data_IF_225854638663
#
_entry.id   IF_225854638663
#
_cell.length_a   1.000
_cell.length_b   1.000
_cell.length_c   1.000
_cell.angle_alpha   90.00
_cell.angle_beta   90.00
_cell.angle_gamma   90.00
#
_symmetry.space_group_name_H-M   'P 1'
#
loop_
_entity.id
_entity.type
_entity.pdbx_description
1 polymer ?
#
# COMPACT_ATOMS: atom_id res chain seq x y z
N UNK A 1 -22.48 0.81 13.10
CA UNK A 1 -20.99 0.39 12.75
C UNK A 1 -20.33 1.22 11.88
N UNK A 2 -18.91 1.59 12.05
CA UNK A 2 -18.43 2.54 11.15
C UNK A 2 -17.42 1.92 10.17
N UNK A 3 -17.44 1.79 9.05
CA UNK A 3 -17.04 1.18 8.17
C UNK A 3 -16.11 1.83 6.86
N UNK A 4 -14.77 1.51 6.87
CA UNK A 4 -13.38 2.79 6.50
C UNK A 4 -12.74 2.06 5.86
N UNK A 5 -12.82 2.25 4.62
CA UNK A 5 -11.80 1.62 3.28
C UNK A 5 -10.87 2.49 2.84
N UNK A 6 -9.37 2.33 2.46
CA UNK A 6 -8.89 3.24 1.78
C UNK A 6 -7.68 2.42 1.00
N UNK A 7 -6.88 3.01 0.26
CA UNK A 7 -6.21 2.73 -0.37
C UNK A 7 -4.13 2.80 -0.43
N UNK A 8 -4.01 2.19 0.60
CA UNK A 8 -2.52 2.52 0.99
C UNK A 8 -1.08 2.25 0.37
N UNK A 9 -0.47 3.52 0.35
CA UNK A 9 0.97 2.98 -0.58
C UNK A 9 1.95 2.95 0.39
N UNK A 10 2.86 1.58 0.29
CA UNK A 10 3.69 1.20 1.28
C UNK A 10 5.05 0.72 0.30
N UNK A 11 6.29 1.48 1.00
CA UNK A 11 7.68 1.15 0.41
C UNK A 11 8.23 1.21 1.12
N UNK A 12 9.64 -0.01 0.91
CA UNK A 12 10.51 -0.43 1.98
C UNK A 12 11.41 0.50 2.70
N UNK A 13 11.87 0.36 3.76
CA UNK A 13 12.73 1.30 4.23
C UNK A 13 13.92 1.77 3.48
N UNK A 14 14.84 2.48 3.99
CA UNK A 14 16.10 2.69 3.41
C UNK A 14 16.66 1.54 3.60
N UNK A 15 17.07 0.54 4.56
CA UNK A 15 17.59 -1.08 4.54
C UNK A 15 16.89 -1.50 3.88
N UNK A 16 15.69 -1.63 3.50
CA UNK A 16 14.82 -2.26 3.72
C UNK A 16 14.76 -3.60 3.97
N UNK A 17 14.62 -3.51 5.28
CA UNK A 17 14.17 -4.48 6.25
C UNK A 17 12.56 -4.39 7.07
N UNK A 18 12.21 -3.22 6.39
CA UNK A 18 10.84 -3.63 6.17
C UNK A 18 10.17 -2.88 5.56
N UNK A 19 8.70 -3.00 6.04
CA UNK A 19 7.84 -2.08 4.90
C UNK A 19 7.50 -1.08 5.49
N UNK A 20 7.21 0.44 5.38
CA UNK A 20 6.88 1.90 5.72
C UNK A 20 5.76 2.52 4.63
N UNK A 21 4.67 2.96 5.90
CA UNK A 21 3.57 3.41 5.32
C UNK A 21 4.10 5.16 4.46
N UNK A 22 3.26 5.13 3.76
CA UNK A 22 3.93 6.35 3.07
C UNK A 22 2.53 6.93 2.68
N UNK A 23 1.55 6.79 2.27
CA UNK A 23 0.52 7.69 2.18
C UNK A 23 -0.80 7.02 2.13
N UNK A 24 -2.24 7.53 2.65
CA UNK A 24 -3.55 6.80 1.98
C UNK A 24 -4.32 7.55 1.25
N UNK A 25 -5.03 6.93 0.24
CA UNK A 25 -6.22 7.91 -0.36
C UNK A 25 -7.67 7.22 -0.46
N UNK A 26 -8.55 7.14 -0.54
CA UNK A 26 -9.66 6.97 -0.36
C UNK A 26 -10.06 6.29 -2.21
N UNK A 27 -9.61 7.10 -3.22
CA UNK A 27 -9.96 6.65 -4.45
C UNK A 27 -8.49 5.59 -4.89
N UNK A 28 -9.24 4.45 -5.61
CA UNK A 28 -8.41 3.72 -6.19
C UNK A 28 -7.25 4.33 -7.35
N UNK A 29 -7.98 4.71 -7.98
CA UNK A 29 -6.86 5.72 -9.23
C UNK A 29 -6.19 7.01 -8.54
N UNK A 30 -6.60 7.35 -7.66
CA UNK A 30 -5.50 8.17 -7.00
C UNK A 30 -4.70 7.45 -6.59
N UNK A 31 -4.42 6.72 -6.16
CA UNK A 31 -3.68 5.93 -5.42
C UNK A 31 -2.67 4.90 -6.33
N UNK A 32 -3.35 4.44 -7.28
CA UNK A 32 -2.82 3.78 -8.34
C UNK A 32 -1.91 4.37 -9.45
N UNK A 33 -1.95 5.62 -9.35
CA UNK A 33 -1.42 6.87 -9.87
C UNK A 33 0.26 7.19 -9.52
N UNK A 34 -0.21 7.27 -7.96
CA UNK A 34 0.65 7.71 -7.09
C UNK A 34 1.81 6.46 -6.97
N UNK A 35 1.00 5.60 -7.49
CA UNK A 35 2.04 4.36 -6.90
C UNK A 35 2.90 3.79 -7.84
N UNK A 36 1.99 4.20 -9.16
CA UNK A 36 3.33 4.42 -10.77
C UNK A 36 4.09 5.02 -10.73
N UNK A 37 3.91 6.47 -10.20
CA UNK A 37 4.49 7.84 -10.20
C UNK A 37 5.74 7.51 -9.54
N UNK A 38 5.68 6.78 -7.94
CA UNK A 38 7.41 6.15 -7.94
C UNK A 38 7.70 5.17 -8.67
N UNK A 39 7.00 4.61 -8.93
CA UNK A 39 8.26 3.87 -9.48
C UNK A 39 8.96 2.77 -9.66
N UNK A 40 9.23 2.45 -8.06
CA UNK A 40 9.55 1.40 -7.44
C UNK A 40 9.30 0.96 -6.93
N UNK A 41 10.01 0.18 -6.11
CA UNK A 41 9.57 -1.22 -4.58
C UNK A 41 8.32 -0.19 -4.03
N UNK A 42 7.14 -0.85 -4.23
CA UNK A 42 6.07 -0.08 -3.54
C UNK A 42 5.01 -1.10 -3.84
N UNK A 43 3.92 -1.20 -2.51
CA UNK A 43 2.40 -1.86 -2.50
C UNK A 43 1.60 -1.40 -2.34
N UNK A 44 0.59 -1.24 -2.87
CA UNK A 44 -0.78 -0.47 -3.14
C UNK A 44 -1.52 -1.70 -2.38
N UNK A 45 -2.03 -1.05 -1.43
CA UNK A 45 -3.11 -2.12 -0.74
C UNK A 45 -4.17 -1.85 -0.13
N UNK A 46 -5.47 -2.60 -0.19
CA UNK A 46 -6.37 -2.05 0.15
C UNK A 46 -6.90 -2.39 1.65
N UNK A 47 -7.38 -1.17 2.57
CA UNK A 47 -7.00 -1.69 3.81
C UNK A 47 -8.75 -1.47 4.29
N UNK A 48 -9.48 -1.83 5.15
CA UNK A 48 -11.01 -1.90 5.42
C UNK A 48 -10.33 -1.83 7.33
N UNK A 49 -11.25 -0.93 7.63
CA UNK A 49 -10.92 -0.78 9.23
C UNK A 49 -12.58 -0.62 9.33
N UNK A 50 -13.04 -1.46 10.81
CA UNK A 50 -14.18 -1.47 11.20
C UNK A 50 -14.59 -1.13 12.49
N UNK A 51 -15.09 0.45 12.71
CA UNK A 51 -15.30 0.68 13.90
C UNK A 51 -13.57 0.96 14.64
N UNK A 52 -12.37 1.32 13.89
CA UNK A 52 -11.77 1.94 14.28
C UNK A 52 -10.52 0.84 14.32
N UNK A 53 -10.72 -0.71 13.79
CA UNK A 53 -9.70 -1.39 14.11
C UNK A 53 -9.93 -2.41 12.74
N UNK A 54 -8.50 -2.70 12.30
CA UNK A 54 -8.21 -2.88 10.86
C UNK A 54 -8.90 -4.69 11.28
N UNK A 55 -9.79 -4.07 10.27
CA UNK A 55 -11.00 -5.54 9.70
C UNK A 55 -9.79 -6.65 8.42
N UNK A 56 -9.69 -5.71 7.31
CA UNK A 56 -9.61 -6.19 5.92
C UNK A 56 -8.37 -5.88 5.55
N UNK A 57 -7.22 -6.88 5.00
CA UNK A 57 -6.22 -6.03 4.38
C UNK A 57 -5.76 -7.10 3.23
N UNK A 58 -5.71 -6.49 1.76
CA UNK A 58 -5.19 -7.00 0.99
C UNK A 58 -4.32 -6.58 -0.19
N UNK A 59 -3.19 -6.77 -0.53
CA UNK A 59 -2.35 -6.16 -1.44
C UNK A 59 -2.61 -6.95 -2.63
N UNK A 60 -2.83 -5.43 -3.11
CA UNK A 60 -3.79 -5.64 -4.40
C UNK A 60 -1.99 -5.38 -5.59
N UNK A 61 -1.03 -4.66 -5.50
CA UNK A 61 -0.13 -4.44 -6.62
C UNK A 61 0.88 -4.71 -5.79
N UNK A 62 1.81 -4.90 -6.64
CA UNK A 62 3.36 -4.65 -5.72
C UNK A 62 4.17 -4.16 -7.11
N UNK A 63 4.61 -2.81 -7.54
CA UNK A 63 5.44 -2.77 -8.57
C UNK A 63 7.11 -2.63 -7.81
N UNK A 64 7.47 -2.88 -9.07
CA UNK A 64 9.03 -2.14 -8.64
C UNK A 64 9.59 -3.47 -7.57
N UNK A 65 9.24 -4.65 -7.96
CA UNK A 65 9.52 -5.43 -6.74
C UNK A 65 10.54 -5.63 -7.33
N UNK A 66 11.93 -5.76 -6.17
CA UNK A 66 13.19 -6.13 -5.82
C UNK A 66 13.55 -7.29 -6.36
N UNK A 67 14.29 -7.70 -7.40
CA UNK A 67 15.04 -9.11 -7.85
C UNK A 67 15.32 -9.97 -7.10
N UNK A 68 14.59 -10.85 -7.12
CA UNK A 68 15.09 -11.80 -5.76
C UNK A 68 16.27 -12.68 -6.82
N UNK A 69 17.69 -11.87 -6.77
CA UNK A 69 18.06 -13.06 -7.06
C UNK A 69 18.24 -14.34 -6.78
N UNK A 70 17.82 -15.03 -7.16
CA UNK A 70 18.37 -15.91 -6.84
C UNK A 70 19.72 -16.46 -6.41
#
# INVERSE_FOLDING_TARGET
>A
MARWEQYEIWAPSNNASRWEFIAAFHDFDVASAVATRRGHSVRLIHTVYVDGQLSHQQVLVELGKPRQTA
#
